data_IF_783880501920
#
_entry.id   IF_783880501920
#
_cell.length_a   1.000
_cell.length_b   1.000
_cell.length_c   1.000
_cell.angle_alpha   90.00
_cell.angle_beta   90.00
_cell.angle_gamma   90.00
#
_symmetry.space_group_name_H-M   'P 1'
#
loop_
_entity.id
_entity.type
_entity.pdbx_description
1 polymer ?
#
# COMPACT_ATOMS: atom_id res chain seq x y z
N UNK A 1 -14.30 -25.19 -5.75
CA UNK A 1 -15.37 -25.07 -4.49
C UNK A 1 -16.21 -23.60 -5.09
N UNK A 2 -17.33 -23.93 -4.60
CA UNK A 2 -18.42 -23.04 -5.21
C UNK A 2 -18.07 -21.77 -4.32
N UNK A 3 -17.22 -20.39 -4.24
CA UNK A 3 -17.19 -19.67 -3.58
C UNK A 3 -18.32 -18.52 -4.46
N UNK A 4 -19.33 -18.58 -4.39
CA UNK A 4 -20.01 -17.53 -5.44
C UNK A 4 -20.34 -15.73 -4.34
N UNK A 5 -20.15 -15.29 -5.02
CA UNK A 5 -20.28 -13.58 -4.84
C UNK A 5 -21.60 -13.51 -3.59
N UNK A 6 -21.20 -13.82 -2.48
CA UNK A 6 -22.22 -13.21 -1.09
C UNK A 6 -22.62 -12.06 -1.32
N UNK A 7 -23.51 -10.67 -1.47
CA UNK A 7 -23.91 -9.55 -1.18
C UNK A 7 -24.95 -9.39 0.10
N UNK A 8 -24.07 -8.59 0.88
CA UNK A 8 -24.74 -8.61 2.23
C UNK A 8 -24.33 -7.58 3.12
N UNK A 9 -24.95 -7.09 3.86
CA UNK A 9 -24.66 -5.88 4.88
C UNK A 9 -24.06 -5.96 6.39
N UNK A 10 -23.97 -7.48 6.26
CA UNK A 10 -23.50 -7.95 7.49
C UNK A 10 -22.58 -9.32 7.15
N UNK A 11 -21.35 -8.60 7.20
CA UNK A 11 -19.88 -9.65 6.71
C UNK A 11 -18.51 -8.94 7.60
N UNK A 12 -17.90 -9.85 7.56
CA UNK A 12 -16.60 -10.39 7.87
C UNK A 12 -15.64 -9.78 6.92
N UNK A 13 -14.62 -8.76 6.70
CA UNK A 13 -14.04 -7.93 5.05
C UNK A 13 -12.68 -8.64 5.37
N UNK A 14 -11.92 -8.83 6.62
CA UNK A 14 -10.52 -9.50 6.27
C UNK A 14 -10.70 -9.75 7.65
N UNK A 15 -11.02 -9.07 8.53
CA UNK A 15 -10.27 -9.66 10.04
C UNK A 15 -11.68 -9.67 10.97
N UNK A 16 -12.36 -11.21 12.00
CA UNK A 16 -13.11 -10.70 12.69
C UNK A 16 -13.48 -9.39 13.59
N UNK A 17 -12.53 -8.55 13.79
CA UNK A 17 -12.93 -7.25 14.20
C UNK A 17 -13.31 -6.42 13.52
N UNK A 18 -13.01 -6.53 11.92
CA UNK A 18 -13.96 -5.67 10.98
C UNK A 18 -14.79 -6.62 10.26
N UNK A 19 -16.15 -6.71 11.26
CA UNK A 19 -17.19 -7.09 10.91
C UNK A 19 -18.42 -5.69 10.48
N UNK A 20 -18.91 -5.87 9.42
CA UNK A 20 -19.85 -4.59 9.08
C UNK A 20 -21.61 -5.14 9.42
N UNK A 21 -22.45 -4.47 10.33
CA UNK A 21 -23.71 -4.76 10.38
C UNK A 21 -24.42 -4.09 9.50
N UNK A 22 -23.95 -3.03 8.79
CA UNK A 22 -25.04 -1.75 8.71
C UNK A 22 -24.42 -0.90 7.50
N UNK A 23 -25.02 -0.60 6.16
CA UNK A 23 -24.90 0.06 4.69
C UNK A 23 -23.49 1.13 5.23
N UNK A 24 -23.53 1.95 6.59
CA UNK A 24 -22.84 3.08 6.75
C UNK A 24 -21.23 2.48 6.70
N UNK A 25 -21.61 1.11 7.42
CA UNK A 25 -19.91 0.40 8.25
C UNK A 25 -19.70 -0.22 6.86
N UNK A 26 -20.30 -0.35 5.27
CA UNK A 26 -19.93 -0.88 4.13
C UNK A 26 -19.32 0.08 3.23
N UNK A 27 -19.82 1.21 3.64
CA UNK A 27 -19.62 1.98 2.90
C UNK A 27 -18.21 3.08 3.62
N UNK A 28 -17.72 2.96 4.45
CA UNK A 28 -16.74 3.44 5.35
C UNK A 28 -15.62 2.48 5.19
N UNK A 29 -15.73 0.95 5.14
CA UNK A 29 -15.22 0.28 4.76
C UNK A 29 -14.37 0.09 2.97
N UNK A 30 -15.14 0.88 2.14
CA UNK A 30 -14.41 0.48 0.72
C UNK A 30 -13.85 2.27 0.88
N UNK A 31 -13.76 3.66 1.87
CA UNK A 31 -13.39 4.08 1.88
C UNK A 31 -11.73 3.72 2.32
N UNK A 32 -11.79 2.79 3.86
CA UNK A 32 -10.87 2.21 4.01
C UNK A 32 -10.02 1.69 3.71
N UNK A 33 -10.41 0.72 2.59
CA UNK A 33 -9.47 0.42 1.60
C UNK A 33 -9.01 0.46 0.91
N UNK A 34 -9.82 2.08 -0.17
CA UNK A 34 -9.24 2.60 -1.12
C UNK A 34 -8.16 3.76 -0.14
N UNK A 35 -8.25 4.05 1.14
CA UNK A 35 -6.96 4.78 1.71
C UNK A 35 -5.82 3.99 2.37
N UNK A 36 -5.93 2.58 2.51
CA UNK A 36 -4.76 1.84 2.34
C UNK A 36 -4.13 1.15 1.30
N UNK A 37 -5.02 0.92 0.11
CA UNK A 37 -4.24 1.16 -0.92
C UNK A 37 -3.50 2.23 -1.81
N UNK A 38 -4.48 3.35 -1.76
CA UNK A 38 -3.61 4.50 -2.35
C UNK A 38 -2.15 4.76 -1.13
N UNK A 39 -2.21 4.52 0.36
CA UNK A 39 -0.95 4.33 0.95
C UNK A 39 0.08 3.45 0.86
N UNK A 40 -0.48 2.42 0.27
CA UNK A 40 0.52 1.59 -0.32
C UNK A 40 1.15 1.70 -1.61
N UNK A 41 0.40 2.14 -2.27
CA UNK A 41 1.18 2.69 -3.48
C UNK A 41 2.29 3.59 -3.39
N UNK A 42 2.01 4.48 -2.67
CA UNK A 42 2.67 5.94 -2.09
C UNK A 42 4.07 5.22 -1.37
N UNK A 43 4.00 4.49 -0.52
CA UNK A 43 4.61 3.93 0.24
C UNK A 43 5.94 3.37 -0.46
N UNK A 44 5.52 2.70 -1.79
CA UNK A 44 5.86 2.07 -2.94
C UNK A 44 7.07 2.71 -3.70
N UNK A 45 5.97 3.97 -4.53
CA UNK A 45 6.68 4.75 -4.92
C UNK A 45 7.82 5.86 -3.88
N UNK A 46 7.52 6.21 -2.63
CA UNK A 46 8.49 7.03 -1.97
C UNK A 46 9.60 6.02 -1.67
N UNK A 47 9.73 4.49 -1.57
CA UNK A 47 10.93 3.95 -1.48
C UNK A 47 12.21 3.77 -2.81
N UNK A 48 10.94 4.18 -4.06
CA UNK A 48 11.89 4.24 -5.15
C UNK A 48 12.55 5.07 -5.37
N UNK A 49 11.71 6.33 -5.09
CA UNK A 49 12.81 7.86 -4.87
C UNK A 49 13.53 8.05 -3.92
N UNK A 50 13.71 7.39 -2.81
CA UNK A 50 14.71 7.54 -1.80
C UNK A 50 15.84 6.61 -2.78
N UNK A 51 15.72 5.18 -3.37
CA UNK A 51 16.67 4.54 -4.00
C UNK A 51 17.12 5.27 -5.28
N UNK A 52 16.24 5.77 -5.74
CA UNK A 52 17.17 6.87 -7.25
C UNK A 52 17.77 8.00 -6.56
N UNK A 53 17.20 8.43 -5.43
CA UNK A 53 18.16 9.88 -4.99
C UNK A 53 19.61 9.19 -4.42
N UNK A 54 19.63 8.38 -3.93
CA UNK A 54 20.70 7.10 -3.33
C UNK A 54 21.73 6.76 -4.60
N UNK A 55 21.29 6.56 -5.31
CA UNK A 55 22.13 5.77 -6.46
C UNK A 55 22.14 7.46 -7.55
N UNK A 56 21.92 8.31 -7.43
CA UNK A 56 22.22 9.62 -8.36
C UNK A 56 23.73 10.15 -7.05
N UNK A 57 23.09 10.22 -5.88
CA UNK A 57 24.63 10.53 -5.27
C UNK A 57 25.95 9.86 -5.56
N UNK A 58 25.71 8.56 -5.75
CA UNK A 58 26.94 7.59 -5.84
C UNK A 58 27.66 7.85 -7.05
N UNK A 59 26.56 8.68 -8.04
CA UNK A 59 27.15 8.80 -9.50
C UNK A 59 27.75 10.48 -9.53
N UNK A 60 27.40 11.39 -8.60
CA UNK A 60 27.81 12.49 -8.46
C UNK A 60 29.34 12.63 -7.69
N UNK A 61 29.78 11.50 -6.78
CA UNK A 61 30.99 11.21 -6.00
C UNK A 61 31.56 10.79 -6.66
N UNK A 62 32.86 11.88 -6.63
CA UNK A 62 34.12 11.53 -7.95
C UNK A 62 34.69 10.56 -7.48
N UNK A 63 34.88 9.49 -8.53
CA UNK A 63 35.75 7.62 -8.18
C UNK A 63 37.03 8.67 -7.83
N UNK A 64 37.57 8.97 -6.66
CA UNK A 64 38.57 8.95 -6.37
C UNK A 64 39.25 8.06 -6.93
N UNK A 65 40.73 8.23 -7.49
CA UNK A 65 41.55 7.74 -8.41
C UNK A 65 42.49 6.91 -7.60
N UNK A 66 42.34 6.11 -7.39
CA UNK A 66 43.00 5.23 -6.92
C UNK A 66 44.81 4.55 -7.46
N UNK A 67 45.48 5.69 -7.51
CA UNK A 67 46.65 5.61 -8.42
C UNK A 67 47.37 5.58 -7.03
N UNK A 68 47.89 4.84 -6.00
CA UNK A 68 49.14 4.86 -5.28
C UNK A 68 49.48 3.30 -4.95
#
# INVERSE_FOLDING_TARGET
>A
MKMWFHGGWNEVILFDFWRIDSFSGLVLSFIAIFIMGAMYEGIKWFRVYLQMNNSMAGLAAPKGNGHT
#
